data_IF_699578126320
#
_entry.id   IF_699578126320
#
_cell.length_a   1.000
_cell.length_b   1.000
_cell.length_c   1.000
_cell.angle_alpha   90.00
_cell.angle_beta   90.00
_cell.angle_gamma   90.00
#
_symmetry.space_group_name_H-M   'P 1'
#
loop_
_entity.id
_entity.type
_entity.pdbx_description
1 polymer ?
#
# COMPACT_ATOMS: atom_id res chain seq x y z
N UNK A 1 -69.99 38.29 -19.45
CA UNK A 1 -69.36 37.59 -18.74
C UNK A 1 -69.48 35.56 -19.02
N UNK A 2 -70.55 35.18 -19.51
CA UNK A 2 -70.42 33.90 -19.80
C UNK A 2 -69.65 33.24 -21.31
N UNK A 3 -69.42 34.42 -21.83
CA UNK A 3 -68.75 34.05 -23.66
C UNK A 3 -66.97 33.43 -22.39
N UNK A 4 -66.41 35.04 -21.73
CA UNK A 4 -65.26 34.30 -21.09
C UNK A 4 -64.97 33.48 -20.29
N UNK A 5 -66.26 32.80 -19.49
CA UNK A 5 -66.18 32.08 -18.70
C UNK A 5 -65.87 30.60 -19.40
N UNK A 6 -66.23 30.81 -20.98
CA UNK A 6 -66.52 29.42 -21.71
C UNK A 6 -64.85 29.32 -22.29
N UNK A 7 -64.46 30.23 -22.71
CA UNK A 7 -63.41 30.79 -23.25
C UNK A 7 -61.74 30.57 -22.05
N UNK A 8 -62.11 30.53 -20.68
CA UNK A 8 -61.37 30.09 -19.32
C UNK A 8 -61.38 28.54 -19.71
N UNK A 9 -62.51 28.30 -19.37
CA UNK A 9 -63.10 26.83 -19.10
C UNK A 9 -62.04 25.64 -20.19
N UNK A 10 -62.14 26.34 -21.72
CA UNK A 10 -61.90 25.83 -22.83
C UNK A 10 -60.07 25.74 -22.63
N UNK A 11 -59.30 27.15 -22.28
CA UNK A 11 -58.56 27.18 -22.06
C UNK A 11 -57.76 25.54 -21.12
N UNK A 12 -58.65 25.11 -19.92
CA UNK A 12 -57.86 24.63 -18.52
C UNK A 12 -58.28 23.36 -18.98
N UNK A 13 -58.96 23.04 -20.10
CA UNK A 13 -59.33 21.84 -20.60
C UNK A 13 -57.78 21.49 -21.87
N UNK A 14 -57.46 22.49 -22.28
CA UNK A 14 -56.07 22.17 -22.91
C UNK A 14 -54.98 21.75 -22.78
N UNK A 15 -54.67 22.28 -20.88
CA UNK A 15 -53.61 22.14 -20.16
C UNK A 15 -53.44 20.79 -19.89
N UNK A 16 -53.24 19.58 -20.05
CA UNK A 16 -53.00 18.20 -19.96
C UNK A 16 -52.09 17.60 -20.84
N UNK A 17 -52.04 18.64 -21.96
CA UNK A 17 -51.39 18.09 -23.17
C UNK A 17 -49.49 18.19 -23.23
N UNK A 18 -49.34 18.82 -22.40
CA UNK A 18 -47.98 18.77 -21.85
C UNK A 18 -47.55 17.35 -21.31
N UNK A 19 -46.80 16.57 -22.27
CA UNK A 19 -46.04 15.72 -21.95
C UNK A 19 -44.52 15.73 -21.62
N UNK A 20 -44.25 15.76 -20.48
CA UNK A 20 -43.07 15.83 -19.21
C UNK A 20 -42.28 14.34 -19.40
N UNK A 21 -41.30 14.70 -20.91
CA UNK A 21 -40.52 13.53 -20.91
C UNK A 21 -39.96 12.95 -19.75
N UNK A 22 -39.91 12.47 -18.87
CA UNK A 22 -39.44 11.80 -17.83
C UNK A 22 -37.78 11.18 -18.56
N UNK A 23 -36.70 11.96 -18.69
CA UNK A 23 -35.39 11.35 -18.93
C UNK A 23 -34.71 10.48 -17.90
N UNK A 24 -35.29 9.00 -17.62
CA UNK A 24 -34.88 8.96 -15.93
C UNK A 24 -33.22 8.78 -16.21
N UNK A 25 -32.63 8.87 -15.20
CA UNK A 25 -30.71 8.85 -15.33
C UNK A 25 -30.40 7.62 -15.80
N UNK A 26 -29.90 7.08 -16.91
CA UNK A 26 -29.35 6.31 -17.58
C UNK A 26 -27.96 6.58 -17.53
N UNK A 27 -27.47 6.34 -16.22
CA UNK A 27 -25.91 6.15 -16.46
C UNK A 27 -25.77 4.23 -16.54
N UNK A 28 -25.48 4.14 -17.67
CA UNK A 28 -24.34 2.90 -17.54
C UNK A 28 -23.49 2.46 -16.28
N UNK A 29 -23.98 1.29 -15.37
CA UNK A 29 -22.94 0.94 -14.32
C UNK A 29 -22.23 -0.05 -14.71
N UNK A 30 -20.77 0.42 -15.22
CA UNK A 30 -19.66 0.19 -15.68
C UNK A 30 -19.23 -1.45 -14.34
N UNK A 31 -19.18 -2.42 -14.12
CA UNK A 31 -18.72 -2.96 -12.95
C UNK A 31 -17.43 -2.72 -13.41
N UNK A 32 -16.90 -2.65 -11.66
CA UNK A 32 -15.36 -2.69 -11.90
C UNK A 32 -14.88 -3.87 -11.87
N UNK A 33 -13.98 -3.91 -12.92
CA UNK A 33 -13.20 -5.40 -13.24
C UNK A 33 -11.71 -4.94 -12.74
N UNK A 34 -11.67 -5.10 -11.75
CA UNK A 34 -9.89 -4.69 -11.31
C UNK A 34 -9.39 -5.65 -12.14
N UNK A 35 -8.51 -5.90 -13.09
CA UNK A 35 -7.56 -6.70 -13.67
C UNK A 35 -6.76 -7.50 -12.58
N UNK A 36 -6.68 -8.91 -12.72
CA UNK A 36 -5.84 -9.71 -11.63
C UNK A 36 -4.73 -9.50 -11.71
N UNK A 37 -4.58 -8.97 -10.19
CA UNK A 37 -2.69 -8.42 -10.01
C UNK A 37 -1.76 -9.06 -9.95
N UNK A 38 -2.18 -10.45 -10.32
CA UNK A 38 -1.27 -11.58 -10.81
C UNK A 38 -0.55 -11.65 -12.33
N UNK A 39 -2.12 -11.01 -13.10
CA UNK A 39 -1.58 -11.20 -14.40
C UNK A 39 -0.83 -10.07 -14.90
N UNK A 40 -1.28 -8.65 -14.02
CA UNK A 40 -0.94 -7.41 -14.12
C UNK A 40 0.97 -7.61 -13.77
N UNK A 41 1.27 -8.22 -12.73
CA UNK A 41 2.40 -8.08 -12.56
C UNK A 41 3.55 -9.09 -13.22
N UNK A 42 2.41 -10.16 -13.62
CA UNK A 42 3.35 -11.28 -14.89
C UNK A 42 3.44 -10.70 -16.07
N UNK A 43 2.75 -10.05 -16.81
CA UNK A 43 2.72 -8.80 -17.92
C UNK A 43 4.05 -7.86 -17.20
N UNK A 44 4.31 -7.24 -16.51
CA UNK A 44 5.25 -6.38 -16.24
C UNK A 44 6.69 -6.91 -16.13
N UNK A 45 6.82 -8.05 -15.59
CA UNK A 45 7.86 -9.18 -15.69
C UNK A 45 8.58 -9.45 -16.80
N UNK A 46 7.47 -9.82 -17.66
CA UNK A 46 7.64 -10.20 -19.07
C UNK A 46 8.22 -9.10 -19.97
N UNK A 47 7.43 -7.88 -19.85
CA UNK A 47 8.20 -6.82 -20.32
C UNK A 47 9.65 -6.35 -20.50
N UNK A 48 10.17 -6.46 -19.15
CA UNK A 48 11.13 -5.90 -18.09
C UNK A 48 12.16 -7.21 -18.48
N UNK A 49 11.96 -8.24 -18.40
CA UNK A 49 12.73 -8.92 -19.13
C UNK A 49 12.91 -9.39 -20.82
N UNK A 50 12.02 -9.14 -21.77
CA UNK A 50 12.08 -8.82 -23.16
C UNK A 50 12.39 -7.61 -23.26
N UNK A 51 12.70 -6.66 -22.63
CA UNK A 51 13.64 -5.39 -22.83
C UNK A 51 15.19 -5.11 -22.60
N UNK A 52 15.22 -6.76 -21.73
CA UNK A 52 16.70 -6.54 -20.90
C UNK A 52 17.35 -5.57 -19.89
N UNK A 53 15.83 -4.57 -19.30
CA UNK A 53 16.39 -4.31 -18.59
C UNK A 53 15.86 -4.88 -16.85
N UNK A 54 15.76 -5.82 -17.40
CA UNK A 54 16.07 -6.68 -15.56
C UNK A 54 17.23 -7.42 -15.20
N UNK A 55 17.98 -7.64 -16.40
CA UNK A 55 19.22 -8.21 -16.19
C UNK A 55 20.43 -6.90 -15.93
N UNK A 56 20.11 -5.94 -16.43
CA UNK A 56 20.95 -4.77 -16.63
C UNK A 56 20.66 -4.35 -14.72
N UNK A 57 19.49 -4.13 -14.32
CA UNK A 57 19.17 -4.03 -12.93
C UNK A 57 19.57 -4.17 -11.87
N UNK A 58 19.48 -5.85 -12.25
CA UNK A 58 19.67 -6.76 -11.07
C UNK A 58 21.15 -6.87 -10.96
N UNK A 59 22.24 -6.59 -12.77
CA UNK A 59 23.81 -6.75 -12.16
C UNK A 59 24.08 -6.04 -11.67
N UNK A 60 23.26 -4.80 -11.61
CA UNK A 60 23.80 -3.36 -10.44
C UNK A 60 23.34 -3.66 -9.37
N UNK A 61 22.32 -3.77 -9.06
CA UNK A 61 21.80 -4.00 -7.63
C UNK A 61 22.65 -5.44 -6.68
N UNK A 62 23.05 -6.25 -7.65
CA UNK A 62 24.06 -7.24 -6.95
C UNK A 62 25.66 -6.30 -6.90
N UNK A 63 25.92 -5.50 -7.50
CA UNK A 63 27.10 -4.76 -7.78
C UNK A 63 27.59 -4.16 -6.74
N UNK A 64 26.31 -3.38 -6.38
CA UNK A 64 26.13 -2.60 -5.21
C UNK A 64 26.26 -3.14 -3.90
N UNK A 65 25.43 -4.31 -3.54
CA UNK A 65 25.96 -4.82 -2.60
C UNK A 65 26.83 -5.46 -2.27
N UNK A 66 27.79 -6.10 -3.10
CA UNK A 66 28.69 -6.76 -3.17
C UNK A 66 30.11 -5.45 -2.49
N UNK A 67 29.43 -4.21 -3.07
CA UNK A 67 30.51 -2.95 -2.71
C UNK A 67 30.38 -2.69 -1.47
N UNK A 68 28.73 -2.67 -1.26
CA UNK A 68 28.48 -2.03 0.68
C UNK A 68 29.10 -2.94 1.67
N UNK A 69 28.77 -4.43 0.94
CA UNK A 69 29.28 -5.51 2.08
C UNK A 69 30.84 -5.34 2.17
N UNK A 70 31.49 -4.93 1.62
CA UNK A 70 32.63 -5.52 1.02
C UNK A 70 33.82 -3.87 1.46
N UNK A 71 33.30 -2.70 1.40
CA UNK A 71 33.25 -1.13 2.12
C UNK A 71 32.00 -0.59 2.83
N UNK A 72 31.87 -1.01 3.50
CA UNK A 72 30.41 -0.24 4.11
C UNK A 72 31.12 0.67 4.43
N UNK A 73 30.04 1.60 4.16
CA UNK A 73 29.99 3.33 4.64
C UNK A 73 30.71 3.43 5.86
N UNK A 74 31.77 4.48 6.72
CA UNK A 74 32.04 4.58 7.64
C UNK A 74 30.64 4.97 8.68
N UNK A 75 30.99 4.63 9.72
CA UNK A 75 29.55 4.78 10.45
C UNK A 75 29.99 6.24 11.44
N UNK A 76 29.06 6.66 11.50
CA UNK A 76 28.89 8.40 11.52
C UNK A 76 29.36 8.42 13.13
N UNK A 77 30.72 9.01 13.05
CA UNK A 77 31.08 9.22 14.59
C UNK A 77 32.44 7.87 15.08
N UNK A 78 32.43 7.20 13.98
CA UNK A 78 33.66 6.39 14.09
C UNK A 78 34.68 6.55 13.42
N UNK A 79 35.74 7.21 13.84
CA UNK A 79 36.83 7.05 13.34
C UNK A 79 37.70 6.62 14.20
N UNK A 80 38.75 6.57 12.79
CA UNK A 80 40.40 5.62 13.10
C UNK A 80 40.76 5.87 14.91
N UNK A 81 41.41 4.95 15.47
CA UNK A 81 42.03 4.81 16.87
C UNK A 81 43.35 5.59 16.64
N UNK A 82 43.31 6.25 17.40
CA UNK A 82 44.90 6.86 17.60
C UNK A 82 45.50 6.30 18.55
N UNK A 83 44.53 5.72 19.70
CA UNK A 83 45.50 4.88 20.52
C UNK A 83 44.82 4.14 21.36
N UNK A 84 45.02 2.60 21.61
CA UNK A 84 43.84 1.41 22.00
C UNK A 84 43.26 1.82 23.74
N UNK A 85 41.79 1.68 23.30
CA UNK A 85 41.06 1.81 24.41
C UNK A 85 40.36 0.62 24.61
N UNK A 86 40.36 -0.20 25.70
CA UNK A 86 39.52 -1.41 26.36
C UNK A 86 38.51 -0.73 26.90
N UNK A 87 36.99 -1.13 27.00
CA UNK A 87 36.40 -0.78 27.56
C UNK A 87 35.02 -2.51 27.92
N UNK A 88 34.80 -2.46 29.00
CA UNK A 88 34.00 -3.62 30.09
C UNK A 88 32.17 -3.16 29.61
N UNK A 89 31.57 -4.28 28.75
CA UNK A 89 30.42 -3.79 28.47
C UNK A 89 29.73 -4.81 29.22
N UNK A 90 28.32 -4.81 29.90
CA UNK A 90 27.36 -5.41 30.50
C UNK A 90 26.67 -6.01 29.26
N UNK A 91 26.24 -7.52 28.76
CA UNK A 91 25.51 -7.76 27.48
C UNK A 91 23.85 -8.77 28.53
N UNK A 92 24.15 -8.43 30.03
CA UNK A 92 22.92 -8.47 30.52
C UNK A 92 21.51 -8.09 30.25
N UNK A 93 20.97 -8.89 29.46
CA UNK A 93 19.37 -8.37 29.23
C UNK A 93 18.46 -8.73 30.11
N UNK A 94 17.14 -7.71 30.58
CA UNK A 94 16.49 -8.26 31.05
C UNK A 94 15.27 -8.41 30.29
N UNK A 95 14.43 -9.76 30.36
CA UNK A 95 12.78 -9.94 29.85
C UNK A 95 11.97 -8.90 30.47
N UNK A 96 11.11 -7.81 30.05
CA UNK A 96 10.42 -7.35 30.55
C UNK A 96 8.97 -8.28 30.58
N UNK A 97 8.74 -9.23 29.88
CA UNK A 97 7.70 -10.04 29.70
C UNK A 97 7.88 -11.50 29.85
N UNK A 98 6.95 -12.28 30.17
CA UNK A 98 7.29 -13.77 29.45
C UNK A 98 7.47 -14.06 28.48
N UNK A 99 8.64 -14.65 27.43
CA UNK A 99 8.20 -14.84 26.22
C UNK A 99 7.42 -16.33 26.36
N UNK A 100 6.54 -16.39 25.20
CA UNK A 100 5.67 -17.85 25.07
C UNK A 100 5.68 -18.51 23.24
N UNK A 101 5.59 -19.00 23.36
CA UNK A 101 5.88 -19.63 21.85
C UNK A 101 4.53 -19.99 21.36
N UNK A 102 4.26 -20.39 20.24
CA UNK A 102 3.21 -20.57 18.85
C UNK A 102 2.02 -21.01 20.16
N UNK A 103 2.47 -22.10 20.78
CA UNK A 103 1.49 -23.11 21.51
C UNK A 103 1.35 -22.25 22.96
N UNK A 104 1.81 -21.25 23.05
CA UNK A 104 1.45 -20.72 24.44
C UNK A 104 2.03 -21.06 25.37
N UNK A 105 3.25 -21.49 25.64
CA UNK A 105 4.01 -22.39 26.48
C UNK A 105 5.07 -21.59 26.83
N UNK A 106 6.01 -20.62 28.15
CA UNK A 106 6.29 -19.91 28.57
C UNK A 106 7.67 -20.58 28.95
N UNK A 107 8.74 -19.99 28.25
CA UNK A 107 9.89 -20.08 27.62
C UNK A 107 10.95 -19.86 28.37
N UNK A 108 11.00 -18.49 28.75
CA UNK A 108 11.66 -17.03 28.97
C UNK A 108 10.64 -16.77 29.85
N UNK A 109 11.22 -16.64 31.54
CA UNK A 109 10.02 -15.66 32.81
C UNK A 109 10.83 -14.47 32.50
N UNK A 110 9.85 -13.23 32.66
CA UNK A 110 10.19 -12.00 33.28
C UNK A 110 11.50 -11.84 34.39
N UNK A 111 12.58 -11.49 34.05
CA UNK A 111 13.43 -11.07 34.96
C UNK A 111 14.47 -12.16 34.80
N UNK A 112 14.39 -13.18 33.84
CA UNK A 112 15.20 -14.07 33.87
C UNK A 112 16.53 -13.45 33.06
N UNK A 113 17.88 -13.55 33.17
CA UNK A 113 19.12 -12.65 32.79
C UNK A 113 19.80 -13.86 31.58
N UNK A 114 18.73 -13.26 30.62
CA UNK A 114 19.12 -14.56 29.34
C UNK A 114 20.13 -14.45 28.47
N UNK A 115 21.18 -15.20 28.94
CA UNK A 115 22.44 -15.12 28.36
C UNK A 115 22.84 -16.69 28.06
N UNK A 116 22.79 -17.55 27.05
CA UNK A 116 23.58 -18.77 26.93
C UNK A 116 25.43 -18.72 27.41
#
# INVERSE_FOLDING_TARGET
>A
MIRLRRYLLASCLLSPLTYAADLGTWGDLWPVREQDMLELITQRLQGLQQSGQWDKTMGEFKQRVIENSQRPAPVEGLHRAEKYAQRWFDPSIRLTEDLKDNEGRVFAHQASSSIP
#
